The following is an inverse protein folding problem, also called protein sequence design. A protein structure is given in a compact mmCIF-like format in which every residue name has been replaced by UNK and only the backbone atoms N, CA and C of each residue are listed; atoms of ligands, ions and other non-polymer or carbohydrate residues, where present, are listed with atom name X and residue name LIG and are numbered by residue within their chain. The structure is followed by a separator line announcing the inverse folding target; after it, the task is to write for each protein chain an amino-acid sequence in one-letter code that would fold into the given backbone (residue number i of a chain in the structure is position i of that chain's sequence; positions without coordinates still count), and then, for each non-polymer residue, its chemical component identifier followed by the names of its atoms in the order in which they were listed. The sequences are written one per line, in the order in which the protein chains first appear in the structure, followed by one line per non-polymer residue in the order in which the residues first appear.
data_IF_330329477560
#
_entry.id   IF_330329477560
#
_cell.length_a   1.000
_cell.length_b   1.000
_cell.length_c   1.000
_cell.angle_alpha   90.00
_cell.angle_beta   90.00
_cell.angle_gamma   90.00
#
_symmetry.space_group_name_H-M   'P 1'
#
loop_
_entity.id
_entity.type
_entity.pdbx_description
1 polymer ?
#
# COMPACT_ATOMS: atom_id res chain seq x y z
N UNK A 1 26.25 2.53 -11.98
CA UNK A 1 25.04 1.42 -11.50
C UNK A 1 24.25 1.26 -12.48
N UNK A 2 23.80 0.25 -13.17
CA UNK A 2 22.93 -0.69 -14.33
C UNK A 2 21.70 -0.55 -13.34
N UNK A 3 20.29 -0.10 -13.55
CA UNK A 3 19.14 -0.67 -12.67
C UNK A 3 19.12 -1.56 -13.67
N UNK A 4 18.26 -2.48 -12.83
CA UNK A 4 17.74 -3.94 -13.54
C UNK A 4 16.14 -3.74 -13.18
N UNK A 5 15.87 -4.42 -14.46
CA UNK A 5 14.13 -4.14 -14.98
C UNK A 5 13.50 -4.69 -14.26
N UNK A 6 13.79 -5.60 -13.11
CA UNK A 6 12.70 -5.40 -11.87
C UNK A 6 12.71 -4.15 -10.73
N UNK A 7 13.99 -3.71 -10.51
CA UNK A 7 14.21 -2.65 -9.57
C UNK A 7 13.26 -1.67 -10.81
N UNK A 8 13.25 -0.75 -11.73
CA UNK A 8 12.55 -0.17 -12.80
C UNK A 8 10.94 -0.01 -12.56
N UNK A 9 10.26 -1.53 -12.42
CA UNK A 9 9.42 -1.72 -12.58
C UNK A 9 8.80 -1.37 -11.06
N UNK A 10 9.27 -1.64 -9.46
CA UNK A 10 9.28 -1.63 -8.78
C UNK A 10 8.97 0.03 -8.58
N UNK A 11 10.33 0.61 -8.59
CA UNK A 11 10.23 2.07 -8.57
C UNK A 11 9.14 2.56 -9.34
N UNK A 12 8.64 2.36 -10.69
CA UNK A 12 7.56 2.77 -11.31
C UNK A 12 6.19 2.79 -10.52
N UNK A 13 6.27 1.61 -9.60
CA UNK A 13 5.29 1.15 -9.16
C UNK A 13 5.23 2.21 -8.30
N UNK A 14 5.96 1.96 -6.92
CA UNK A 14 5.96 2.68 -6.02
C UNK A 14 5.53 4.69 -6.56
N UNK A 15 5.89 5.26 -7.31
CA UNK A 15 5.78 6.47 -8.06
C UNK A 15 4.46 6.50 -8.27
N UNK A 16 3.88 5.59 -8.89
CA UNK A 16 2.45 5.23 -9.83
C UNK A 16 1.21 5.01 -8.06
N UNK A 17 1.92 4.56 -6.62
CA UNK A 17 1.19 4.49 -5.78
C UNK A 17 1.47 6.17 -5.21
N UNK A 18 2.38 6.77 -4.86
CA UNK A 18 2.55 8.32 -4.92
C UNK A 18 1.97 9.11 -5.16
N UNK A 19 1.59 9.14 -6.17
CA UNK A 19 0.93 9.86 -7.43
C UNK A 19 -0.80 9.67 -7.26
N UNK A 20 -1.31 8.04 -6.96
CA UNK A 20 -2.23 7.98 -6.58
C UNK A 20 -2.71 8.86 -5.10
N UNK A 21 -2.10 8.46 -4.54
CA UNK A 21 -2.03 8.87 -3.04
C UNK A 21 -2.17 10.31 -2.81
N UNK A 22 -1.58 11.31 -3.61
CA UNK A 22 -1.62 12.53 -3.44
C UNK A 22 -2.90 13.43 -4.37
N UNK A 23 -3.21 12.16 -5.34
CA UNK A 23 -4.65 12.41 -5.77
C UNK A 23 -5.99 12.02 -5.17
N UNK A 24 -5.97 11.25 -4.27
CA UNK A 24 -6.62 11.16 -3.48
C UNK A 24 -6.84 12.09 -2.01
N UNK A 25 -5.81 12.87 -2.29
CA UNK A 25 -6.28 14.57 -1.49
C UNK A 25 -7.19 15.63 -1.35
N UNK A 26 -7.75 14.89 -3.43
CA UNK A 26 -8.63 15.74 -3.82
C UNK A 26 -10.04 14.98 -3.21
N UNK A 27 -10.77 14.01 -3.30
CA UNK A 27 -11.69 13.29 -2.66
C UNK A 27 -12.17 14.00 -1.16
N UNK A 28 -11.08 13.48 -0.02
CA UNK A 28 -10.42 14.31 0.86
C UNK A 28 -10.94 15.58 1.70
N UNK A 29 -10.58 16.59 0.63
CA UNK A 29 -10.90 17.46 0.99
C UNK A 29 -12.24 18.19 0.37
N UNK A 30 -12.97 17.17 -0.73
CA UNK A 30 -14.60 17.15 -1.17
C UNK A 30 -15.15 16.68 0.05
N UNK A 31 -14.93 15.80 0.65
CA UNK A 31 -15.79 14.75 2.13
C UNK A 31 -15.68 16.01 2.95
N UNK A 32 -14.51 16.70 3.31
CA UNK A 32 -14.35 17.55 4.39
C UNK A 32 -15.60 18.73 4.23
N UNK A 33 -15.39 19.10 3.09
CA UNK A 33 -16.06 20.29 2.81
C UNK A 33 -17.83 20.13 2.81
N UNK A 34 -17.84 19.19 2.59
CA UNK A 34 -19.42 18.49 2.78
C UNK A 34 -19.86 18.31 4.20
N UNK A 35 -19.11 18.41 5.28
CA UNK A 35 -19.16 17.65 6.80
C UNK A 35 -19.46 16.52 6.97
N UNK A 36 -19.27 15.30 5.82
CA UNK A 36 -19.45 13.94 6.21
C UNK A 36 -17.92 13.70 6.95
N UNK A 37 -18.07 13.51 8.38
CA UNK A 37 -17.05 13.31 9.14
C UNK A 37 -16.41 11.58 8.72
N UNK A 38 -17.06 10.71 8.89
CA UNK A 38 -17.04 9.12 8.29
C UNK A 38 -16.16 9.54 7.25
N UNK A 39 -16.71 9.73 5.72
CA UNK A 39 -16.02 9.66 4.51
C UNK A 39 -15.00 10.27 5.08
N UNK A 40 -14.62 11.16 5.20
CA UNK A 40 -13.30 12.27 5.63
C UNK A 40 -12.30 11.43 6.53
N UNK A 41 -12.52 10.81 7.30
CA UNK A 41 -11.90 10.00 8.14
C UNK A 41 -11.22 8.87 6.88
N UNK A 42 -12.78 8.09 5.82
CA UNK A 42 -12.05 6.47 5.41
C UNK A 42 -11.19 7.84 4.09
N UNK A 43 -11.46 8.53 3.29
CA UNK A 43 -10.30 9.65 2.40
C UNK A 43 -9.22 9.63 2.82
N UNK A 44 -9.22 10.45 3.93
CA UNK A 44 -7.72 10.50 5.23
C UNK A 44 -6.86 9.29 5.07
N UNK A 45 -7.30 8.12 5.72
CA UNK A 45 -6.72 7.01 5.82
C UNK A 45 -6.32 6.40 4.27
N UNK A 46 -7.17 6.28 3.19
CA UNK A 46 -6.34 6.65 1.59
C UNK A 46 -5.83 6.97 1.10
N UNK A 47 -5.30 8.75 1.44
CA UNK A 47 -4.98 9.28 1.16
C UNK A 47 -2.99 9.21 1.61
N UNK A 48 -3.37 9.18 2.75
CA UNK A 48 -2.28 9.03 3.59
C UNK A 48 -1.34 7.60 3.57
N UNK A 49 -2.20 6.54 4.28
CA UNK A 49 -1.60 4.87 3.44
C UNK A 49 -1.27 4.57 1.98
N UNK A 50 -1.66 5.31 1.23
CA UNK A 50 -0.90 4.97 -0.44
C UNK A 50 0.11 5.89 -0.44
N UNK A 51 0.10 6.94 -0.04
CA UNK A 51 1.37 8.06 -0.19
C UNK A 51 2.67 6.92 0.65
N UNK A 52 2.47 6.86 1.91
CA UNK A 52 3.20 6.27 2.78
C UNK A 52 3.72 5.02 2.16
N UNK A 53 2.66 3.77 1.44
CA UNK A 53 3.07 2.56 0.92
C UNK A 53 4.04 2.81 -0.54
N UNK A 54 3.66 3.90 -1.08
CA UNK A 54 4.74 4.43 -2.42
C UNK A 54 5.69 4.63 -2.46
N UNK A 55 5.93 5.80 -1.05
CA UNK A 55 7.44 6.07 -0.50
C UNK A 55 7.79 4.71 -0.02
N UNK A 56 7.52 3.99 0.43
CA UNK A 56 7.97 2.90 1.52
C UNK A 56 8.22 1.53 0.40
N UNK A 57 7.78 1.86 -0.97
CA UNK A 57 7.96 0.79 -2.42
C UNK A 57 9.40 1.29 -2.77
N UNK A 58 9.08 2.78 -2.95
CA UNK A 58 10.17 3.49 -3.88
C UNK A 58 11.55 3.36 -2.69
N UNK A 59 11.17 3.53 -1.79
CA UNK A 59 12.75 3.76 -0.55
C UNK A 59 13.19 1.93 -0.59
N UNK A 60 12.16 1.44 -0.53
CA UNK A 60 12.59 -0.48 -0.78
C UNK A 60 13.37 -0.90 -1.99
N UNK A 61 12.72 -0.70 -2.90
CA UNK A 61 13.51 -0.57 -4.64
C UNK A 61 14.64 0.12 -4.92
N UNK A 62 15.12 0.63 -3.87
CA UNK A 62 16.42 1.15 -3.16
C UNK A 62 17.40 0.36 -2.82
N UNK A 63 16.53 0.36 -1.52
CA UNK A 63 17.68 -0.74 -0.55
C UNK A 63 18.03 -1.97 -0.87
N UNK A 64 17.01 -2.64 -1.41
CA UNK A 64 17.13 -3.89 -1.02
C UNK A 64 17.89 -4.59 -2.34
N UNK A 65 18.02 -4.24 -3.40
CA UNK A 65 19.34 -4.78 -4.46
C UNK A 65 20.42 -4.40 -4.39
N UNK A 66 20.45 -3.80 -3.03
CA UNK A 66 21.81 -3.21 -3.03
C UNK A 66 22.20 -4.56 -2.12
N UNK A 67 21.45 -5.05 -0.81
CA UNK A 67 21.73 -5.44 0.18
C UNK A 67 21.63 -7.49 0.01
N UNK A 68 20.34 -7.51 -1.27
CA UNK A 68 19.90 -9.37 -1.52
C UNK A 68 20.24 -9.51 -2.80
N UNK A 69 20.81 -8.59 -3.95
CA UNK A 69 21.35 -8.48 -5.31
C UNK A 69 20.06 -8.99 -6.45
N UNK A 70 20.07 -10.27 -6.73
CA UNK A 70 19.28 -10.59 -7.64
C UNK A 70 18.04 -11.50 -6.71
N UNK A 71 17.92 -11.62 -5.78
CA UNK A 71 16.76 -11.64 -5.00
C UNK A 71 15.83 -10.53 -4.62
N UNK A 72 16.57 -9.54 -4.49
CA UNK A 72 15.50 -8.27 -4.02
C UNK A 72 14.58 -8.24 -4.78
N UNK A 73 13.96 -8.62 -5.85
CA UNK A 73 12.54 -8.36 -6.77
C UNK A 73 11.68 -9.43 -6.14
N UNK A 74 12.22 -10.93 -5.86
CA UNK A 74 10.84 -11.84 -5.29
C UNK A 74 10.70 -11.43 -3.51
N UNK A 75 11.62 -10.34 -2.79
CA UNK A 75 11.52 -9.86 -1.27
C UNK A 75 10.51 -8.36 -2.16
N UNK A 76 10.92 -7.85 -2.61
CA UNK A 76 9.98 -6.22 -3.17
C UNK A 76 8.70 -6.94 -3.26
N UNK A 77 8.21 -7.99 -4.29
CA UNK A 77 6.84 -8.52 -4.50
C UNK A 77 6.08 -8.22 -3.34
N UNK A 78 6.42 -9.36 -2.27
CA UNK A 78 4.72 -8.48 -1.64
C UNK A 78 4.71 -7.87 -0.53
N UNK A 79 5.76 -6.79 -0.96
CA UNK A 79 5.32 -5.36 -0.14
C UNK A 79 4.69 -4.58 -1.28
N UNK A 80 5.63 -4.61 -2.37
CA UNK A 80 4.32 -3.85 -3.55
C UNK A 80 2.94 -4.25 -3.48
N UNK A 81 2.68 -5.36 -3.63
CA UNK A 81 1.05 -6.01 -3.79
C UNK A 81 0.63 -5.55 -2.76
N UNK A 82 0.85 -5.49 -1.63
CA UNK A 82 0.41 -5.65 -0.18
C UNK A 82 0.05 -3.85 -0.28
N UNK A 83 0.78 -3.34 -0.28
CA UNK A 83 0.82 -1.62 -1.01
C UNK A 83 -0.59 -1.22 -1.86
N UNK A 84 -0.75 -2.04 -2.70
CA UNK A 84 -1.61 -2.05 -4.05
C UNK A 84 -3.09 -2.62 -3.45
N UNK A 85 -2.97 -3.59 -2.67
CA UNK A 85 -4.22 -3.63 -2.04
C UNK A 85 -4.69 -3.13 -1.24
N UNK A 86 -3.98 -2.47 -0.15
CA UNK A 86 -4.40 -1.35 0.83
C UNK A 86 -5.31 0.07 0.35
N UNK A 87 -4.00 0.42 -0.74
CA UNK A 87 -4.57 1.37 -1.77
C UNK A 87 -6.30 1.14 -2.42
N UNK A 88 -6.40 -0.18 -3.00
CA UNK A 88 -7.28 -0.29 -3.77
C UNK A 88 -8.91 -0.64 -2.49
N UNK A 89 -8.61 -0.99 -1.52
CA UNK A 89 -9.16 -1.44 -0.32
C UNK A 89 -9.72 0.00 0.39
N UNK A 90 -8.74 0.80 0.72
CA UNK A 90 -9.19 2.12 1.34
C UNK A 90 -9.77 2.80 0.36
N UNK A 91 -9.51 3.15 -1.06
CA UNK A 91 -9.82 3.99 -2.42
C UNK A 91 -11.40 3.63 -1.81
N UNK A 92 -11.60 1.90 -2.00
CA UNK A 92 -13.06 1.51 -2.45
C UNK A 92 -13.68 1.82 -0.76
N UNK A 93 -13.25 2.09 0.01
CA UNK A 93 -13.81 2.37 1.37
C UNK A 93 -14.52 3.62 0.95
N UNK A 94 -13.54 4.54 0.89
CA UNK A 94 -13.83 6.42 0.52
C UNK A 94 -14.72 6.33 -0.70
N UNK A 95 -14.83 5.85 -1.67
CA UNK A 95 -16.39 5.57 -2.27
C UNK A 95 -17.61 5.35 -2.01
N UNK A 96 -17.36 3.97 -1.34
CA UNK A 96 -18.74 3.28 -0.60
C UNK A 96 -18.86 4.15 0.31
N UNK A 97 -18.33 5.03 0.99
CA UNK A 97 -18.71 5.47 2.84
C UNK A 97 -18.65 3.96 3.28
N UNK A 98 -17.89 3.35 3.80
CA UNK A 98 -18.08 2.18 3.90
C UNK A 98 -16.86 1.54 4.89
N UNK A 99 -16.39 1.54 5.98
CA UNK A 99 -15.66 1.16 6.58
C UNK A 99 -15.55 -0.48 7.05
N UNK A 100 -14.58 -1.36 7.38
CA UNK A 100 -14.43 -2.19 7.44
C UNK A 100 -14.89 -2.88 8.31
N UNK A 101 -15.06 -2.15 9.82
CA UNK A 101 -15.59 -2.58 10.95
C UNK A 101 -16.44 -2.04 11.67
N UNK A 102 -17.09 -1.15 10.89
CA UNK A 102 -18.17 -0.73 11.56
C UNK A 102 -20.03 -0.38 10.44
N UNK A 103 -19.39 -1.44 9.28
CA UNK A 103 -20.60 -1.52 7.95
C UNK A 103 -20.05 -2.80 7.90
N UNK A 104 -19.74 -3.40 8.38
CA UNK A 104 -19.23 -5.01 7.99
C UNK A 104 -20.84 -6.05 7.44
N UNK A 105 -21.60 -5.52 7.96
CA UNK A 105 -22.97 -6.22 7.44
C UNK A 105 -23.24 -5.64 6.79
N UNK A 106 -23.27 -4.44 5.94
CA UNK A 106 -24.00 -3.75 5.26
C UNK A 106 -23.15 -4.75 3.26
N UNK A 107 -24.45 -4.63 2.59
CA UNK A 107 -24.38 -4.78 1.24
C UNK A 107 -23.17 -4.22 0.61
N UNK A 108 -22.04 -4.83 0.13
CA UNK A 108 -21.07 -4.16 -0.51
C UNK A 108 -19.59 -4.05 0.18
N UNK A 109 -19.64 -3.97 1.33
CA UNK A 109 -18.32 -4.12 2.27
C UNK A 109 -17.43 -5.06 2.23
N UNK A 110 -18.20 -6.65 1.94
CA UNK A 110 -17.28 -7.65 1.37
C UNK A 110 -16.05 -7.54 0.53
N UNK A 111 -16.04 -6.80 -0.37
CA UNK A 111 -15.11 -6.53 -0.78
C UNK A 111 -13.54 -5.44 -0.54
N UNK A 112 -13.85 -4.93 0.57
CA UNK A 112 -13.52 -3.84 1.06
C UNK A 112 -12.59 -4.99 2.10
N UNK A 113 -13.16 -5.67 2.44
CA UNK A 113 -13.08 -6.45 3.48
C UNK A 113 -11.78 -7.29 3.46
N UNK A 114 -12.64 -8.10 2.04
CA UNK A 114 -11.31 -9.74 1.50
C UNK A 114 -10.18 -8.60 1.36
N UNK A 115 -10.13 -7.65 0.66
CA UNK A 115 -8.91 -6.49 0.23
C UNK A 115 -7.89 -6.17 1.38
N UNK A 116 -8.66 -5.75 2.86
CA UNK A 116 -7.82 -5.45 3.60
C UNK A 116 -6.99 -6.68 4.35
N UNK A 117 -7.99 -7.69 4.57
CA UNK A 117 -7.04 -9.29 5.00
C UNK A 117 -5.98 -9.57 3.67
N UNK A 118 -6.25 -9.61 2.62
CA UNK A 118 -5.31 -10.12 1.85
C UNK A 118 -3.87 -8.91 2.19
N UNK A 119 -4.15 -7.44 2.08
CA UNK A 119 -3.01 -6.80 1.86
C UNK A 119 -2.44 -7.00 3.52
N UNK A 120 -2.93 -6.92 4.21
CA UNK A 120 -2.19 -7.52 5.80
C UNK A 120 -1.60 -8.88 6.01
N UNK A 121 -2.30 -9.88 5.08
CA UNK A 121 -1.29 -10.88 5.14
C UNK A 121 -0.04 -11.00 4.14
N UNK A 122 -0.05 -10.12 3.01
CA UNK A 122 0.95 -10.02 2.34
C UNK A 122 1.86 -9.51 3.14
N UNK A 123 1.39 -8.40 3.47
CA UNK A 123 2.55 -7.42 5.00
C UNK A 123 2.93 -8.04 5.91
N UNK A 124 2.26 -8.81 6.30
CA UNK A 124 2.91 -10.34 7.08
C UNK A 124 3.98 -10.86 6.37
N UNK A 125 3.93 -11.53 5.22
CA UNK A 125 4.35 -12.34 4.63
C UNK A 125 5.51 -11.87 4.09
N UNK A 126 5.77 -10.62 3.80
CA UNK A 126 6.63 -9.66 2.97
C UNK A 126 7.89 -9.31 4.38
N UNK A 127 7.36 -8.94 5.83
CA UNK A 127 8.08 -8.52 7.08
C UNK A 127 8.73 -10.02 7.44
N UNK A 128 7.82 -11.24 7.58
CA UNK A 128 8.25 -12.15 8.02
C UNK A 128 9.67 -12.72 7.20
N UNK A 129 9.45 -12.66 5.82
CA UNK A 129 10.86 -13.32 4.92
C UNK A 129 11.80 -12.54 4.74
N UNK A 130 11.74 -10.73 5.18
CA UNK A 130 12.83 -9.92 4.88
C UNK A 130 13.46 -10.06 6.27
N UNK A 131 12.65 -9.76 6.86
CA UNK A 131 13.77 -9.47 8.35
C UNK A 131 14.56 -11.09 9.14
N UNK A 132 14.26 -11.95 9.02
CA UNK A 132 15.58 -12.86 8.90
C UNK A 132 16.08 -12.93 7.91
N UNK A 133 16.32 -12.41 6.64
CA UNK A 133 17.18 -12.71 5.17
C UNK A 133 17.56 -11.17 5.89
N UNK A 134 17.60 -10.42 6.43
CA UNK A 134 18.21 -8.74 6.88
C UNK A 134 19.17 -9.62 7.56
N UNK A 135 18.44 -10.03 9.18
CA UNK A 135 19.55 -10.23 9.94
C UNK A 135 20.67 -11.44 9.69
N UNK A 136 20.59 -12.39 9.07
CA UNK A 136 21.47 -13.10 8.29
C UNK A 136 22.59 -12.59 7.65
N UNK A 137 22.32 -11.72 6.62
CA UNK A 137 23.39 -10.75 5.75
C UNK A 137 24.02 -9.72 6.80
N UNK A 138 23.56 -9.67 8.05
CA UNK A 138 24.17 -8.72 9.06
C UNK A 138 25.52 -9.89 9.69
N UNK A 139 24.91 -11.15 10.23
CA UNK A 139 25.63 -11.84 11.01
C UNK A 139 26.97 -12.77 10.02
#
# INVERSE_FOLDING_TARGET
MTITQSEQIYLSSGLVLFCAGTLLGIPHGRSKRRGDAKNTELWRIAHLSTCVGGVSVLALAMALPRLFGGDAGYILAPFALSAYCFFIACTLSGWLNKSWDDDRSEPGTAPVYWLQIAASILSVIAVSVTLPMLIWSVL
#
